data_IF_087112240436
#
_entry.id   IF_087112240436
#
_cell.length_a   1.000
_cell.length_b   1.000
_cell.length_c   1.000
_cell.angle_alpha   90.00
_cell.angle_beta   90.00
_cell.angle_gamma   90.00
#
_symmetry.space_group_name_H-M   'P 1'
#
loop_
_entity.id
_entity.type
_entity.pdbx_description
1 polymer ?
#
# COMPACT_ATOMS: atom_id res chain seq x y z
N UNK A 1 38.70 52.32 -18.11
CA UNK A 1 38.97 51.35 -17.38
C UNK A 1 37.30 51.51 -16.51
N UNK A 2 36.09 52.11 -16.95
CA UNK A 2 34.87 52.02 -16.12
C UNK A 2 33.72 50.85 -16.07
N UNK A 3 33.60 50.86 -17.81
CA UNK A 3 33.05 49.61 -18.07
C UNK A 3 32.59 48.67 -17.55
N UNK A 4 33.96 47.86 -17.10
CA UNK A 4 34.32 46.67 -16.56
C UNK A 4 33.75 46.41 -15.06
N UNK A 5 34.01 47.96 -14.39
CA UNK A 5 32.94 47.79 -13.21
C UNK A 5 31.85 47.26 -13.14
N UNK A 6 30.90 48.36 -14.01
CA UNK A 6 29.44 48.37 -13.88
C UNK A 6 29.02 46.95 -14.61
N UNK A 7 29.37 46.09 -15.53
CA UNK A 7 29.38 44.79 -15.63
C UNK A 7 29.63 43.74 -14.29
N UNK A 8 30.36 43.94 -13.71
CA UNK A 8 30.58 43.22 -12.17
C UNK A 8 29.49 43.17 -11.31
N UNK A 9 29.25 44.44 -11.22
CA UNK A 9 28.23 44.68 -9.81
C UNK A 9 27.00 44.45 -10.68
N UNK A 10 26.98 44.55 -11.73
CA UNK A 10 25.49 44.28 -12.25
C UNK A 10 25.42 42.79 -12.41
N UNK A 11 26.25 41.66 -12.81
CA UNK A 11 26.37 40.15 -12.40
C UNK A 11 26.64 39.85 -11.36
N UNK A 12 26.92 40.43 -10.16
CA UNK A 12 27.08 40.69 -8.60
C UNK A 12 25.71 40.37 -8.33
N UNK A 13 24.70 41.30 -8.86
CA UNK A 13 23.15 41.61 -8.11
C UNK A 13 22.65 40.46 -8.66
N UNK A 14 22.87 40.37 -9.89
CA UNK A 14 21.85 38.87 -10.46
C UNK A 14 22.19 37.69 -9.87
N UNK A 15 23.62 37.24 -9.43
CA UNK A 15 23.65 36.32 -8.50
C UNK A 15 22.65 36.52 -7.19
N UNK A 16 23.36 37.53 -6.37
CA UNK A 16 22.56 37.49 -5.16
C UNK A 16 21.21 37.11 -5.22
N UNK A 17 20.23 37.79 -6.45
CA UNK A 17 19.06 37.95 -6.52
C UNK A 17 18.37 36.61 -6.84
N UNK A 18 19.32 35.65 -7.48
CA UNK A 18 19.03 34.35 -7.41
C UNK A 18 19.40 33.46 -6.53
N UNK A 19 20.25 33.88 -5.73
CA UNK A 19 20.81 32.94 -4.47
C UNK A 19 19.48 33.42 -2.98
N UNK A 20 18.89 34.27 -3.31
CA UNK A 20 17.64 34.93 -2.04
C UNK A 20 16.32 33.91 -2.57
N UNK A 21 16.24 33.25 -3.95
CA UNK A 21 15.23 33.34 -4.11
C UNK A 21 15.26 31.57 -3.94
N UNK A 22 16.08 31.21 -3.76
CA UNK A 22 16.53 29.35 -3.46
C UNK A 22 16.23 29.17 -2.08
N UNK A 23 15.94 30.03 -1.09
CA UNK A 23 16.08 30.16 0.59
C UNK A 23 14.92 29.65 0.93
N UNK A 24 13.62 29.85 -0.46
CA UNK A 24 12.44 29.69 0.58
C UNK A 24 11.52 28.67 -0.23
N UNK A 25 11.74 27.37 0.57
CA UNK A 25 10.86 26.16 0.41
C UNK A 25 10.87 25.92 2.01
N UNK A 26 9.50 26.23 2.30
CA UNK A 26 8.63 25.56 3.63
C UNK A 26 8.36 24.40 3.22
N UNK A 27 8.28 23.45 2.76
CA UNK A 27 7.77 22.28 3.10
C UNK A 27 7.07 22.19 3.88
N UNK A 28 5.70 22.51 4.38
CA UNK A 28 4.39 22.11 4.54
C UNK A 28 4.16 20.88 4.40
N UNK A 29 4.73 19.65 5.27
CA UNK A 29 4.40 18.83 5.70
C UNK A 29 3.15 18.53 5.70
N UNK A 30 2.02 18.63 4.89
CA UNK A 30 0.70 18.38 4.28
C UNK A 30 0.70 16.63 4.36
N UNK A 31 -0.08 16.37 5.59
CA UNK A 31 -0.52 15.27 5.86
C UNK A 31 -1.36 14.63 4.48
N UNK A 32 -0.66 13.91 3.49
CA UNK A 32 -1.42 13.37 2.56
C UNK A 32 -2.78 13.04 3.04
N UNK A 33 -3.65 13.59 3.39
CA UNK A 33 -5.03 12.39 3.48
C UNK A 33 -5.83 11.67 1.90
N UNK A 34 -5.08 10.34 2.61
CA UNK A 34 -6.28 9.62 1.19
C UNK A 34 -7.47 9.83 0.89
N UNK A 35 -7.64 10.27 -0.33
CA UNK A 35 -9.08 10.61 -0.84
C UNK A 35 -9.88 9.11 -0.60
N UNK A 36 -11.41 9.38 0.29
CA UNK A 36 -11.78 8.19 0.55
C UNK A 36 -12.87 7.67 -0.61
N UNK A 37 -12.13 6.44 -1.15
CA UNK A 37 -12.77 5.21 -2.50
C UNK A 37 -13.77 4.37 -1.85
N UNK A 38 -14.19 4.41 -0.35
CA UNK A 38 -15.02 3.39 -0.53
C UNK A 38 -16.39 3.71 -1.13
N UNK A 39 -16.92 2.89 -1.76
CA UNK A 39 -18.19 2.86 -2.37
C UNK A 39 -19.42 3.28 -1.25
N UNK A 40 -20.41 3.64 -1.13
CA UNK A 40 -21.48 4.06 -0.27
C UNK A 40 -21.93 3.13 0.33
N UNK A 41 -22.21 1.96 -0.10
CA UNK A 41 -22.34 0.66 0.70
C UNK A 41 -21.52 0.03 1.89
N UNK A 42 -20.15 0.30 1.86
CA UNK A 42 -19.28 -0.07 2.79
C UNK A 42 -19.44 0.84 3.58
N UNK A 43 -19.60 2.31 3.73
CA UNK A 43 -19.91 3.02 5.15
C UNK A 43 -21.22 2.79 6.11
N UNK A 44 -22.11 1.84 5.43
CA UNK A 44 -23.34 1.22 5.84
C UNK A 44 -22.85 -0.11 7.24
N UNK A 45 -21.72 -1.01 6.48
CA UNK A 45 -21.64 -2.25 7.66
C UNK A 45 -20.78 -1.79 8.86
N UNK A 46 -21.27 -2.28 9.56
CA UNK A 46 -20.25 -1.57 10.22
C UNK A 46 -19.15 -3.22 10.59
N UNK A 47 -17.77 -2.87 11.03
CA UNK A 47 -16.58 -3.11 11.59
C UNK A 47 -16.29 -4.94 11.83
N UNK A 48 -17.78 -5.12 12.65
CA UNK A 48 -18.14 -6.42 12.98
C UNK A 48 -18.93 -6.90 12.56
N UNK A 49 -19.65 -6.52 11.73
CA UNK A 49 -20.76 -7.15 10.78
C UNK A 49 -19.85 -7.61 9.59
N UNK A 50 -19.13 -6.74 9.20
CA UNK A 50 -17.77 -7.34 7.85
C UNK A 50 -17.52 -8.47 8.18
N UNK A 51 -16.59 -8.20 9.48
CA UNK A 51 -15.53 -9.27 9.96
C UNK A 51 -16.28 -10.80 9.85
N UNK A 52 -17.95 -10.77 10.78
CA UNK A 52 -18.52 -11.69 10.11
C UNK A 52 -18.94 -12.44 8.88
N UNK A 53 -19.18 -11.37 8.28
CA UNK A 53 -19.30 -11.87 6.72
C UNK A 53 -17.72 -12.47 6.18
N UNK A 54 -16.81 -11.54 6.71
CA UNK A 54 -15.34 -12.56 6.13
C UNK A 54 -15.49 -13.74 6.41
N UNK A 55 -15.78 -14.10 7.49
CA UNK A 55 -15.81 -15.33 8.03
C UNK A 55 -16.56 -16.42 7.29
N UNK A 56 -17.49 -16.37 7.00
CA UNK A 56 -18.26 -17.00 6.31
C UNK A 56 -17.61 -16.91 4.39
N UNK A 57 -17.69 -15.92 4.22
CA UNK A 57 -16.54 -15.87 2.66
C UNK A 57 -15.70 -17.04 2.38
N UNK A 58 -14.24 -16.57 3.56
CA UNK A 58 -13.53 -17.59 3.55
C UNK A 58 -13.82 -19.18 3.77
N UNK A 59 -14.82 -19.11 4.86
CA UNK A 59 -14.99 -20.81 4.66
C UNK A 59 -15.76 -20.99 3.68
N UNK A 60 -16.69 -20.40 2.86
CA UNK A 60 -16.98 -21.06 1.32
C UNK A 60 -15.72 -20.88 0.71
N UNK A 61 -14.73 -19.74 0.19
CA UNK A 61 -13.12 -20.02 -0.36
C UNK A 61 -12.60 -20.80 -0.01
N UNK A 62 -12.57 -21.69 1.13
CA UNK A 62 -11.85 -22.82 0.99
C UNK A 62 -12.23 -24.24 0.59
N UNK A 63 -13.25 -23.93 0.34
CA UNK A 63 -14.06 -25.12 -0.01
C UNK A 63 -13.81 -25.20 -1.57
N UNK A 64 -13.49 -24.39 -2.38
CA UNK A 64 -13.81 -23.96 -4.02
C UNK A 64 -12.44 -23.74 -4.55
N UNK A 65 -11.52 -23.14 -3.67
CA UNK A 65 -9.96 -22.90 -4.45
C UNK A 65 -8.87 -24.03 -3.87
N UNK A 66 -7.73 -24.31 -4.48
CA UNK A 66 -6.77 -25.24 -4.27
C UNK A 66 -6.08 -24.76 -3.45
N UNK A 67 -5.94 -26.03 -1.93
CA UNK A 67 -4.81 -25.22 -0.94
C UNK A 67 -3.55 -25.35 -1.53
N UNK A 68 -2.88 -24.18 -0.88
CA UNK A 68 -1.20 -24.61 -0.46
C UNK A 68 -0.29 -24.82 -0.06
N UNK A 69 -0.08 -26.36 0.04
CA UNK A 69 0.28 -27.17 0.95
C UNK A 69 1.65 -27.05 1.49
N UNK A 70 2.16 -26.06 2.10
CA UNK A 70 3.43 -25.33 2.40
C UNK A 70 3.16 -24.88 4.13
N UNK A 71 3.78 -25.18 5.33
CA UNK A 71 3.02 -24.57 6.30
C UNK A 71 4.71 -23.36 6.69
N UNK A 72 5.53 -23.28 6.05
CA UNK A 72 6.74 -22.49 5.75
C UNK A 72 6.26 -21.26 4.90
N UNK A 73 6.12 -21.36 4.08
CA UNK A 73 5.61 -20.21 2.68
C UNK A 73 4.42 -19.66 3.50
N UNK A 74 3.56 -20.25 4.25
CA UNK A 74 2.49 -19.81 4.67
C UNK A 74 2.60 -18.79 5.74
N UNK A 75 3.59 -19.46 6.47
CA UNK A 75 4.02 -18.50 7.89
C UNK A 75 4.54 -17.54 7.65
N UNK A 76 5.81 -17.67 5.96
CA UNK A 76 6.61 -16.77 6.01
C UNK A 76 5.87 -15.18 5.41
N UNK A 77 4.80 -15.81 4.44
CA UNK A 77 3.71 -14.53 3.90
C UNK A 77 3.19 -14.28 4.94
N UNK A 78 2.34 -14.83 6.02
CA UNK A 78 1.81 -14.23 7.20
C UNK A 78 2.73 -13.12 8.31
N UNK A 79 4.02 -13.33 8.20
CA UNK A 79 4.90 -12.31 9.44
C UNK A 79 5.35 -11.41 7.85
N UNK A 80 5.48 -11.65 6.77
CA UNK A 80 5.87 -10.29 6.05
C UNK A 80 4.19 -9.84 5.70
N UNK A 81 2.74 -10.12 5.44
CA UNK A 81 1.87 -9.14 5.69
C UNK A 81 1.65 -8.43 7.24
N UNK A 82 1.78 -9.05 8.26
CA UNK A 82 1.34 -8.46 9.59
C UNK A 82 2.72 -7.41 9.55
N UNK A 83 3.89 -7.78 9.05
CA UNK A 83 4.97 -6.54 9.66
C UNK A 83 4.56 -5.20 8.48
N UNK A 84 4.16 -5.67 7.61
CA UNK A 84 3.73 -4.64 6.64
C UNK A 84 2.66 -4.06 6.69
N UNK A 85 1.46 -4.83 7.62
CA UNK A 85 0.49 -3.92 7.98
C UNK A 85 1.02 -3.06 9.12
N UNK A 86 1.86 -2.96 9.93
CA UNK A 86 1.83 -2.31 10.87
C UNK A 86 2.44 -0.72 10.56
N UNK A 87 2.64 -0.61 9.15
CA UNK A 87 3.02 0.37 8.35
C UNK A 87 2.21 0.98 7.59
N UNK A 88 0.61 0.60 7.83
CA UNK A 88 -0.26 1.04 6.78
C UNK A 88 -1.18 1.35 8.00
N UNK A 89 -2.94 2.01 7.06
CA UNK A 89 -3.49 2.88 7.97
C UNK A 89 -5.25 1.81 8.53
N UNK A 90 -4.68 0.25 8.38
CA UNK A 90 -6.05 -0.22 8.79
C UNK A 90 -6.01 -0.21 10.05
N UNK A 91 -7.57 0.12 10.33
CA UNK A 91 -8.25 0.14 11.67
C UNK A 91 -8.15 -0.95 12.25
N UNK A 92 -8.51 -2.31 11.65
CA UNK A 92 -8.69 -3.28 12.18
C UNK A 92 -7.88 -4.09 11.81
N UNK A 93 -6.74 -5.20 12.57
CA UNK A 93 -5.79 -5.60 12.14
C UNK A 93 -5.21 -7.31 12.21
N UNK A 94 -6.77 -7.36 12.18
CA UNK A 94 -7.58 -8.93 12.63
C UNK A 94 -7.45 -9.49 11.25
N UNK A 95 -6.50 -9.63 10.70
CA UNK A 95 -6.24 -10.04 9.49
C UNK A 95 -5.53 -11.79 9.31
N UNK A 96 -6.59 -12.38 8.24
CA UNK A 96 -6.53 -14.64 7.56
C UNK A 96 -5.80 -14.20 6.40
N UNK A 97 -4.97 -14.93 6.43
CA UNK A 97 -4.11 -14.56 5.60
C UNK A 97 -4.49 -16.27 4.81
N UNK A 98 -5.09 -16.45 3.42
CA UNK A 98 -4.72 -17.77 2.93
C UNK A 98 -3.75 -17.68 1.28
N UNK A 99 -2.96 -18.58 1.49
CA UNK A 99 -2.10 -18.86 0.13
C UNK A 99 -2.99 -19.72 -0.57
N UNK A 100 -3.11 -19.68 -1.86
CA UNK A 100 -3.94 -20.31 -2.97
C UNK A 100 -2.63 -21.01 -3.65
N UNK A 101 -2.87 -22.38 -4.60
CA UNK A 101 -2.32 -22.94 -5.27
C UNK A 101 -2.53 -22.45 -6.75
N UNK A 102 -2.21 -21.44 -6.78
CA UNK A 102 -3.18 -21.31 -8.02
C UNK A 102 -1.48 -20.31 -9.00
N UNK A 103 -1.63 -20.65 -10.72
CA UNK A 103 0.01 -19.99 -11.19
C UNK A 103 -0.22 -18.32 -11.27
N UNK A 104 -1.61 -18.17 -11.82
CA UNK A 104 -1.80 -16.88 -11.61
C UNK A 104 -1.02 -16.02 -10.97
N UNK A 105 -0.06 -14.69 -11.22
CA UNK A 105 -0.24 -13.28 -10.54
C UNK A 105 -1.05 -12.77 -9.98
N UNK A 106 -1.21 -13.11 -8.84
CA UNK A 106 -2.80 -12.25 -8.34
C UNK A 106 -2.70 -12.47 -6.41
N UNK A 107 -2.86 -11.46 -5.66
CA UNK A 107 -3.42 -11.58 -5.03
C UNK A 107 -4.79 -10.25 -4.95
N UNK A 108 -5.51 -10.69 -3.58
CA UNK A 108 -6.79 -9.61 -3.11
C UNK A 108 -7.29 -9.58 -1.92
N UNK A 109 -7.87 -8.32 -1.24
CA UNK A 109 -8.67 -8.17 -0.27
C UNK A 109 -9.42 -8.52 -0.65
N UNK A 110 -10.52 -8.56 0.25
CA UNK A 110 -11.50 -9.46 0.74
C UNK A 110 -12.30 -8.35 2.12
N UNK A 111 -13.79 -8.18 2.53
CA UNK A 111 -14.22 -8.08 3.71
C UNK A 111 -13.77 -8.82 4.93
N UNK A 112 -13.15 -7.78 5.76
CA UNK A 112 -13.11 -8.48 7.23
C UNK A 112 -11.74 -8.89 7.66
N UNK A 113 -10.99 -8.02 6.94
CA UNK A 113 -9.39 -8.44 7.18
C UNK A 113 -8.49 -9.39 6.68
N UNK A 114 -9.47 -9.98 4.95
CA UNK A 114 -8.95 -11.03 4.58
C UNK A 114 -7.92 -10.55 3.61
N UNK A 115 -6.70 -11.50 3.53
CA UNK A 115 -5.95 -11.38 2.13
C UNK A 115 -6.05 -12.68 1.20
N UNK A 116 -6.46 -12.84 0.07
CA UNK A 116 -5.82 -13.84 -0.17
C UNK A 116 -4.06 -13.98 -1.34
N UNK A 117 -3.33 -14.40 -1.70
CA UNK A 117 -2.54 -14.49 -2.34
C UNK A 117 -1.82 -15.90 -2.82
N UNK A 118 -1.85 -15.73 -4.77
CA UNK A 118 -1.33 -16.95 -5.46
C UNK A 118 -0.02 -17.15 -5.59
N UNK A 119 -0.13 -18.01 -5.32
CA UNK A 119 1.85 -19.04 -5.35
C UNK A 119 2.09 -18.61 -6.63
N UNK A 120 1.81 -18.32 -7.34
CA UNK A 120 1.63 -17.64 -9.02
C UNK A 120 2.87 -16.47 -8.55
N UNK A 121 2.05 -15.35 -7.70
CA UNK A 121 2.86 -14.14 -7.16
C UNK A 121 4.20 -14.06 -6.72
N UNK A 122 4.44 -15.32 -5.75
CA UNK A 122 5.30 -15.53 -5.25
C UNK A 122 6.56 -15.84 -6.29
N UNK A 123 5.94 -17.01 -7.38
CA UNK A 123 7.03 -17.74 -7.75
C UNK A 123 6.96 -17.00 -9.15
N UNK A 124 6.61 -16.37 -9.68
CA UNK A 124 7.15 -14.91 -10.84
C UNK A 124 7.74 -13.27 -10.43
N UNK A 125 7.54 -13.52 -9.12
CA UNK A 125 8.43 -12.29 -8.38
C UNK A 125 9.80 -12.43 -8.88
N UNK A 126 10.48 -11.58 -9.63
CA UNK A 126 11.88 -11.57 -9.26
C UNK A 126 12.51 -11.24 -8.24
N UNK A 127 11.69 -9.87 -7.52
CA UNK A 127 12.49 -9.59 -6.52
C UNK A 127 11.66 -9.39 -5.04
N UNK A 128 11.59 -9.64 -3.86
CA UNK A 128 10.81 -9.75 -2.59
C UNK A 128 9.74 -8.59 -2.71
N UNK A 129 10.29 -7.82 -3.41
CA UNK A 129 10.16 -6.25 -3.33
C UNK A 129 8.86 -5.86 -4.79
N UNK A 130 8.56 -7.28 -5.30
CA UNK A 130 8.01 -7.11 -6.56
C UNK A 130 6.46 -7.23 -5.94
N UNK A 131 7.06 -8.64 -4.89
CA UNK A 131 5.66 -9.17 -4.61
C UNK A 131 4.83 -8.55 -3.41
N UNK A 132 5.76 -7.59 -2.74
CA UNK A 132 5.46 -6.72 -1.67
C UNK A 132 4.67 -5.26 -2.47
N UNK A 133 4.78 -4.99 -3.05
CA UNK A 133 4.01 -3.76 -4.02
C UNK A 133 2.83 -4.44 -3.93
N UNK A 134 2.44 -5.42 -4.51
CA UNK A 134 1.15 -5.86 -4.89
C UNK A 134 0.69 -6.39 -3.30
N UNK A 135 1.46 -6.57 -2.29
CA UNK A 135 0.35 -6.93 -1.29
C UNK A 135 0.56 -5.49 -0.73
N UNK A 136 1.02 -4.67 -0.34
CA UNK A 136 1.03 -3.19 0.04
C UNK A 136 -0.23 -2.18 -0.74
N UNK A 137 -0.57 -2.65 -2.22
CA UNK A 137 -2.08 -2.28 -2.71
C UNK A 137 -2.98 -2.90 -2.36
N UNK A 138 -2.80 -4.06 -2.02
CA UNK A 138 -3.75 -4.86 -0.85
C UNK A 138 -4.57 -4.32 0.30
N UNK A 139 -3.19 -4.01 0.94
CA UNK A 139 -3.15 -3.27 2.31
C UNK A 139 -3.43 -2.19 2.25
N UNK A 140 -3.87 -1.47 1.08
CA UNK A 140 -4.24 -0.17 1.10
C UNK A 140 -6.03 0.03 0.94
N UNK A 141 -6.56 -1.43 -0.09
CA UNK A 141 -7.65 -1.73 -0.40
C UNK A 141 -8.57 -1.85 1.16
N UNK A 142 -7.81 -3.00 2.17
CA UNK A 142 -8.69 -3.23 2.88
C UNK A 142 -8.47 -1.54 3.97
N UNK A 143 -7.85 -0.92 3.64
CA UNK A 143 -7.52 -0.10 5.00
C UNK A 143 -8.70 1.29 4.26
N UNK A 144 -8.83 1.67 2.87
CA UNK A 144 -9.61 1.95 2.73
C UNK A 144 -11.10 1.69 2.12
N UNK A 145 -11.78 0.56 3.21
CA UNK A 145 -12.62 -0.88 2.86
C UNK A 145 -13.08 -0.66 1.46
N UNK A 146 -12.37 -0.81 0.31
CA UNK A 146 -12.79 -1.39 -1.01
C UNK A 146 -12.12 -2.11 -1.51
N UNK A 147 -12.56 -3.20 -1.71
CA UNK A 147 -12.04 -4.27 -1.76
C UNK A 147 -12.73 -4.73 -3.56
N UNK A 148 -11.22 -5.56 -3.79
CA UNK A 148 -10.93 -6.08 -5.08
C UNK A 148 -11.14 -7.60 -5.22
#
# INVERSE_FOLDING_TARGET
MIRKKVAFFLNLKIFLVFFLCSLSTSESSEKQYLPELGDTSSSAISLASEYKLGRLWIAQLRRTVPDFKDPISQDYIEHLIYRLAEYSQLQDRRLEIILINQKEINAFAAPGGIIGVNAGLIFHAETEGQAVSVLVHELAHLSQRHFA
#
